data_IF_473809522912
#
_entry.id   IF_473809522912
#
_cell.length_a   1.000
_cell.length_b   1.000
_cell.length_c   1.000
_cell.angle_alpha   90.00
_cell.angle_beta   90.00
_cell.angle_gamma   90.00
#
_symmetry.space_group_name_H-M   'P 1'
#
loop_
_entity.id
_entity.type
_entity.pdbx_description
1 polymer ?
#
# COMPACT_ATOMS: atom_id res chain seq x y z
N UNK A 1 -5.50 -0.94 -1.62
CA UNK A 1 -6.50 -0.67 -0.57
C UNK A 1 -6.39 0.92 -0.32
N UNK A 2 -7.24 2.07 0.21
CA UNK A 2 -7.00 3.14 0.50
C UNK A 2 -6.69 3.21 2.34
N UNK A 3 -7.08 2.00 2.92
CA UNK A 3 -7.06 1.86 4.38
C UNK A 3 -5.75 1.95 4.80
N UNK A 4 -4.63 1.42 4.01
CA UNK A 4 -3.36 1.33 4.82
C UNK A 4 -2.40 3.05 4.93
N UNK A 5 -1.72 2.69 3.82
CA UNK A 5 -0.89 4.21 3.70
C UNK A 5 -1.39 5.26 3.31
N UNK A 6 -2.77 5.37 2.33
CA UNK A 6 -3.15 6.04 2.43
C UNK A 6 -4.22 7.05 3.51
N UNK A 7 -4.78 5.82 4.43
CA UNK A 7 -4.71 5.91 6.09
C UNK A 7 -6.23 6.56 5.53
N UNK A 8 -6.89 6.25 4.54
CA UNK A 8 -8.84 6.26 4.37
C UNK A 8 -9.79 5.37 4.02
N UNK A 9 -10.70 4.73 4.09
CA UNK A 9 -11.54 4.33 3.57
C UNK A 9 -11.77 4.26 2.09
N UNK A 10 -11.70 2.74 1.36
CA UNK A 10 -12.25 2.74 0.01
C UNK A 10 -10.89 1.73 -0.79
N UNK A 11 -11.44 1.56 -2.23
CA UNK A 11 -10.35 0.79 -3.13
C UNK A 11 -10.28 1.48 -4.55
N UNK A 12 -9.52 0.96 -5.39
CA UNK A 12 -9.50 1.46 -6.73
C UNK A 12 -8.79 0.15 -7.55
N UNK A 13 -9.42 0.50 -8.40
CA UNK A 13 -8.86 -0.73 -9.66
C UNK A 13 -7.94 0.31 -10.70
N UNK A 14 -6.82 -0.01 -11.36
CA UNK A 14 -6.30 0.39 -12.32
C UNK A 14 -6.11 -0.54 -13.54
N UNK A 15 -5.97 -0.02 -14.80
CA UNK A 15 -5.77 -0.65 -15.95
C UNK A 15 -6.21 -0.08 -17.07
N UNK A 16 -6.00 -0.81 -18.41
CA UNK A 16 -6.52 -0.19 -19.38
C UNK A 16 -7.91 0.04 -19.51
N UNK A 17 -8.63 0.95 -20.20
CA UNK A 17 -10.12 0.98 -20.13
C UNK A 17 -11.20 0.42 -20.91
N UNK A 18 -10.41 -0.50 -21.48
CA UNK A 18 -11.32 -1.72 -21.84
C UNK A 18 -11.40 -2.46 -20.25
N UNK A 19 -10.44 -2.87 -19.60
CA UNK A 19 -10.60 -4.17 -18.67
C UNK A 19 -11.65 -3.28 -17.65
N UNK A 20 -10.87 -1.94 -17.43
CA UNK A 20 -11.88 -1.19 -16.23
C UNK A 20 -13.06 -0.84 -16.43
N UNK A 21 -13.42 -0.30 -18.25
CA UNK A 21 -14.91 -0.32 -18.29
C UNK A 21 -15.27 -1.78 -18.26
N UNK A 22 -15.15 -2.88 -18.23
CA UNK A 22 -15.25 -4.23 -18.27
C UNK A 22 -15.59 -4.65 -16.69
N UNK A 23 -14.77 -4.27 -15.79
CA UNK A 23 -14.99 -4.50 -14.35
C UNK A 23 -16.30 -3.85 -13.55
N UNK A 24 -16.06 -2.20 -14.00
CA UNK A 24 -17.29 -1.55 -14.01
C UNK A 24 -18.68 -1.96 -14.17
N UNK A 25 -18.80 -2.21 -15.61
CA UNK A 25 -20.24 -2.88 -15.84
C UNK A 25 -20.54 -4.35 -15.38
N UNK A 26 -19.72 -5.35 -15.46
CA UNK A 26 -19.92 -6.35 -15.06
C UNK A 26 -20.01 -6.76 -13.13
N UNK A 27 -19.21 -5.86 -13.03
CA UNK A 27 -19.19 -5.83 -11.20
C UNK A 27 -19.95 -5.66 -10.52
N UNK A 28 -21.21 -6.76 -10.03
CA UNK A 28 -21.75 -6.57 -8.97
C UNK A 28 -21.74 -5.66 -7.64
N UNK A 29 -20.67 -5.65 -7.19
CA UNK A 29 -20.15 -4.94 -6.28
C UNK A 29 -19.87 -3.57 -6.12
N UNK A 30 -19.46 -3.23 -7.87
CA UNK A 30 -19.38 -1.79 -8.21
C UNK A 30 -20.99 -1.33 -8.18
N UNK A 31 -22.04 -2.40 -8.96
CA UNK A 31 -23.11 -1.20 -9.70
C UNK A 31 -24.45 -1.37 -8.58
N UNK A 32 -24.08 -2.43 -7.13
CA UNK A 32 -25.01 -2.63 -6.35
C UNK A 32 -24.66 -2.32 -5.01
N UNK A 33 -23.82 -1.19 -5.00
CA UNK A 33 -23.35 -0.79 -3.76
C UNK A 33 -23.56 0.84 -3.47
N UNK A 34 -22.77 1.12 -2.08
CA UNK A 34 -22.98 3.11 -2.78
C UNK A 34 -22.02 3.26 -2.63
N UNK A 35 -21.60 4.38 -3.48
CA UNK A 35 -20.22 5.33 -3.52
C UNK A 35 -19.98 5.52 -2.75
N UNK A 36 -18.41 5.73 -2.65
CA UNK A 36 -17.74 6.30 -1.63
C UNK A 36 -18.24 7.65 -1.34
N UNK A 37 -18.31 8.13 0.00
CA UNK A 37 -18.70 9.51 0.50
C UNK A 37 -17.66 10.52 -0.14
N UNK A 38 -18.44 11.45 -0.37
CA UNK A 38 -17.58 12.50 -0.38
C UNK A 38 -16.21 12.91 -0.02
N UNK A 39 -16.18 13.06 1.21
CA UNK A 39 -14.89 13.67 1.80
C UNK A 39 -14.02 12.66 2.22
N UNK A 40 -14.55 10.97 2.19
CA UNK A 40 -13.35 10.15 1.78
C UNK A 40 -12.68 10.04 0.44
N UNK A 41 -13.18 10.33 -0.54
CA UNK A 41 -12.57 10.44 -1.94
C UNK A 41 -11.60 11.81 -2.11
N UNK A 42 -12.18 12.88 -1.13
CA UNK A 42 -11.21 14.04 -1.55
C UNK A 42 -9.94 14.01 -0.39
N UNK A 43 -10.39 12.84 0.73
CA UNK A 43 -9.06 12.66 1.65
C UNK A 43 -8.12 11.55 0.67
N UNK A 44 -8.87 10.98 0.23
CA UNK A 44 -8.20 9.94 -0.37
C UNK A 44 -7.04 10.09 -1.73
N UNK A 45 -7.49 11.73 -2.30
CA UNK A 45 -7.06 12.29 -3.53
C UNK A 45 -5.54 13.43 -2.82
N UNK A 46 -6.09 13.48 -1.32
CA UNK A 46 -5.30 14.70 -1.11
C UNK A 46 -3.85 13.55 -0.42
N UNK A 47 -4.24 12.86 0.12
CA UNK A 47 -3.23 11.82 0.36
C UNK A 47 -2.27 11.71 -0.72
N UNK A 48 -2.85 10.72 -1.78
CA UNK A 48 -2.08 10.49 -2.63
C UNK A 48 -1.16 11.42 -3.76
N UNK A 49 -1.74 12.54 -3.73
CA UNK A 49 -1.27 13.69 -4.42
C UNK A 49 0.26 13.84 -3.47
N UNK A 50 0.02 14.83 -2.17
CA UNK A 50 1.43 14.42 -1.07
C UNK A 50 1.98 12.83 -1.39
N UNK A 51 1.76 12.41 -1.65
CA UNK A 51 2.60 10.54 -1.75
C UNK A 51 3.52 11.29 -2.88
N UNK A 52 2.62 11.66 -4.35
CA UNK A 52 3.84 11.86 -5.39
C UNK A 52 4.56 13.19 -5.00
N UNK A 53 3.93 14.09 -4.34
CA UNK A 53 4.72 15.33 -4.17
C UNK A 53 6.19 15.06 -3.14
N UNK A 54 5.60 14.10 -2.37
CA UNK A 54 7.00 13.69 -1.62
C UNK A 54 8.02 12.73 -2.09
N UNK A 55 7.99 12.46 -3.41
CA UNK A 55 9.21 11.84 -4.01
C UNK A 55 9.90 10.57 -3.85
N UNK A 56 9.21 9.78 -3.16
CA UNK A 56 9.50 8.53 -2.03
C UNK A 56 10.27 8.31 -1.24
N UNK A 57 10.35 10.18 -0.45
CA UNK A 57 11.18 10.57 0.42
C UNK A 57 10.80 8.91 1.90
N UNK A 58 9.32 9.09 2.12
CA UNK A 58 8.62 8.35 3.00
C UNK A 58 8.95 6.76 2.79
N UNK A 59 9.09 6.33 2.03
CA UNK A 59 9.17 4.99 1.41
C UNK A 59 10.72 4.82 1.76
N UNK A 60 11.71 5.82 0.97
CA UNK A 60 12.35 5.43 1.78
C UNK A 60 13.36 4.86 2.78
N UNK A 61 12.39 6.34 3.50
CA UNK A 61 13.07 6.04 5.79
C UNK A 61 12.40 4.87 6.07
N UNK A 62 11.07 4.39 5.54
CA UNK A 62 10.36 3.44 6.50
C UNK A 62 11.48 1.30 5.96
N UNK A 63 11.80 1.78 4.23
CA UNK A 63 12.68 0.33 4.21
C UNK A 63 13.86 0.52 4.78
N UNK A 64 14.76 1.44 4.68
CA UNK A 64 15.69 2.05 5.64
C UNK A 64 15.05 1.20 7.46
N UNK A 65 14.42 2.23 7.77
CA UNK A 65 14.13 1.54 9.12
C UNK A 65 13.83 0.18 9.33
N UNK A 66 13.05 -0.61 8.06
CA UNK A 66 12.77 -2.11 8.13
C UNK A 66 13.70 -2.93 8.11
N UNK A 67 15.05 -2.13 7.06
CA UNK A 67 16.22 -3.24 6.95
C UNK A 67 17.07 -3.25 8.05
N UNK A 68 17.08 -1.71 9.00
CA UNK A 68 17.58 -1.56 10.68
C UNK A 68 16.92 -2.79 11.48
N UNK A 69 15.73 -2.98 11.64
CA UNK A 69 14.52 -3.49 12.40
C UNK A 69 14.80 -5.31 12.41
N UNK A 70 15.04 -5.54 11.28
CA UNK A 70 15.36 -7.33 10.38
C UNK A 70 16.59 -7.12 10.98
N UNK A 71 17.69 -6.54 10.55
CA UNK A 71 19.29 -6.87 11.20
C UNK A 71 19.50 -7.25 12.70
N UNK A 72 18.76 -6.45 13.62
CA UNK A 72 18.59 -6.03 14.95
C UNK A 72 17.95 -7.60 15.47
N UNK A 73 16.60 -7.96 14.81
CA UNK A 73 16.45 -8.80 15.24
C UNK A 73 17.44 -10.68 15.04
N UNK A 74 17.60 -10.09 13.55
CA UNK A 74 18.38 -11.27 13.54
C UNK A 74 19.46 -11.50 14.45
N UNK A 75 20.56 -10.33 15.07
CA UNK A 75 21.38 -10.34 16.32
C UNK A 75 20.79 -10.86 17.42
N UNK A 76 19.50 -10.51 17.81
CA UNK A 76 19.04 -10.94 19.36
C UNK A 76 18.69 -12.25 19.96
N UNK A 77 19.85 -13.38 19.51
CA UNK A 77 19.87 -14.52 20.44
C UNK A 77 18.97 -15.49 19.62
N UNK A 78 19.21 -16.89 20.34
CA UNK A 78 18.67 -18.43 19.66
C UNK A 78 16.65 -18.39 19.90
N UNK A 79 16.07 -17.36 20.16
CA UNK A 79 14.41 -17.30 19.83
C UNK A 79 14.54 -16.28 19.35
N UNK A 80 15.11 -15.68 18.37
CA UNK A 80 15.15 -14.65 18.10
C UNK A 80 13.84 -14.89 16.32
N UNK A 81 12.72 -13.71 16.32
CA UNK A 81 11.87 -13.64 15.42
C UNK A 81 12.57 -13.89 14.07
N UNK A 82 14.00 -13.39 14.41
CA UNK A 82 14.58 -13.45 12.37
C UNK A 82 14.78 -15.36 11.81
N UNK A 83 14.58 -16.24 12.35
CA UNK A 83 14.29 -17.42 12.30
C UNK A 83 12.99 -17.82 11.63
N UNK A 84 11.88 -17.21 12.02
CA UNK A 84 10.40 -17.40 11.12
C UNK A 84 10.50 -16.36 10.04
N UNK A 85 11.24 -15.41 10.27
CA UNK A 85 11.32 -14.49 8.96
C UNK A 85 12.40 -13.55 8.46
N UNK A 86 12.61 -13.84 7.35
CA UNK A 86 13.63 -13.72 6.51
C UNK A 86 13.35 -12.74 6.06
N UNK A 87 13.87 -11.27 5.39
CA UNK A 87 13.59 -10.30 4.00
C UNK A 87 14.97 -10.94 3.19
N UNK A 88 14.54 -11.30 1.88
CA UNK A 88 15.09 -11.42 0.71
C UNK A 88 15.34 -9.89 0.54
N UNK A 89 16.52 -9.84 0.72
CA UNK A 89 17.60 -8.56 0.43
C UNK A 89 18.35 -8.89 -0.95
N UNK A 90 18.17 -9.98 -1.56
CA UNK A 90 18.66 -10.45 -2.98
C UNK A 90 18.51 -9.71 -4.14
N UNK A 91 17.43 -9.08 -4.19
CA UNK A 91 16.94 -8.85 -5.52
C UNK A 91 16.24 -7.23 -5.24
N UNK A 92 17.00 -6.20 -5.60
CA UNK A 92 16.72 -4.95 -6.28
C UNK A 92 18.29 -3.73 -7.03
N UNK A 93 18.04 -3.82 -8.60
CA UNK A 93 18.58 -2.42 -9.10
C UNK A 93 17.32 -1.73 -8.31
#
# INVERSE_FOLDING_TARGET
SLELAVGVFGGFCAGSKFVVDHQRLSGQGYCFSASLPPMLAAAATTGLELLIKEQGSRQSKLRNLAVILSRRFASSGPDSLSTYWQTDVSETV
#
